data_IF_484611001909
#
_entry.id   IF_484611001909
#
_cell.length_a   1.000
_cell.length_b   1.000
_cell.length_c   1.000
_cell.angle_alpha   90.00
_cell.angle_beta   90.00
_cell.angle_gamma   90.00
#
_symmetry.space_group_name_H-M   'P 1'
#
loop_
_entity.id
_entity.type
_entity.pdbx_description
1 polymer ?
#
# COMPACT_ATOMS: atom_id res chain seq x y z
N UNK A 1 -15.05 0.91 -19.40
CA UNK A 1 -15.37 -0.51 -18.73
C UNK A 1 -14.52 -1.24 -19.27
N UNK A 2 -13.72 -2.09 -18.23
CA UNK A 2 -12.42 -3.12 -18.70
C UNK A 2 -11.09 -2.24 -19.24
N UNK A 3 -10.36 -2.02 -18.16
CA UNK A 3 -8.80 -2.26 -18.10
C UNK A 3 -8.03 -1.42 -17.02
N UNK A 4 -8.92 -1.86 -15.93
CA UNK A 4 -8.32 -2.09 -14.76
C UNK A 4 -7.47 -3.85 -15.00
N UNK A 5 -6.75 -4.01 -16.00
CA UNK A 5 -5.96 -4.93 -16.73
C UNK A 5 -6.14 -6.50 -16.44
N UNK A 6 -7.24 -7.07 -17.20
CA UNK A 6 -6.71 -8.56 -16.59
C UNK A 6 -5.63 -9.51 -15.70
N UNK A 7 -4.48 -8.30 -16.47
CA UNK A 7 -3.33 -9.21 -15.82
C UNK A 7 -3.20 -8.76 -13.91
N UNK A 8 -3.56 -8.02 -13.78
CA UNK A 8 -3.34 -7.36 -12.25
C UNK A 8 -4.60 -8.68 -11.68
N UNK A 9 -5.66 -9.03 -12.51
CA UNK A 9 -7.12 -10.02 -11.75
C UNK A 9 -6.39 -11.09 -11.88
N UNK A 10 -5.21 -11.73 -12.96
CA UNK A 10 -4.75 -12.76 -13.06
C UNK A 10 -3.79 -13.35 -12.03
N UNK A 11 -2.97 -12.18 -11.85
CA UNK A 11 -1.67 -12.44 -10.55
C UNK A 11 -3.16 -12.44 -9.09
N UNK A 12 -4.14 -11.94 -9.11
CA UNK A 12 -5.07 -11.53 -7.74
C UNK A 12 -5.91 -12.98 -8.20
N UNK A 13 -6.10 -13.48 -9.14
CA UNK A 13 -6.37 -15.17 -8.99
C UNK A 13 -5.42 -16.23 -8.72
N UNK A 14 -4.26 -15.89 -8.64
CA UNK A 14 -2.81 -16.90 -8.46
C UNK A 14 -2.14 -16.48 -7.36
N UNK A 15 -2.66 -15.87 -6.84
CA UNK A 15 -3.05 -15.14 -5.43
C UNK A 15 -3.43 -15.67 -4.58
N UNK A 16 -4.98 -15.84 -5.22
CA UNK A 16 -6.06 -16.62 -4.41
C UNK A 16 -5.75 -17.90 -5.35
N UNK A 17 -5.28 -18.50 -5.45
CA UNK A 17 -5.13 -20.16 -5.60
C UNK A 17 -3.75 -20.49 -4.73
N UNK A 18 -3.09 -19.73 -4.63
CA UNK A 18 -2.07 -20.02 -3.02
C UNK A 18 -2.53 -19.54 -1.99
N UNK A 19 -4.05 -19.03 -1.91
CA UNK A 19 -4.82 -18.80 -1.19
C UNK A 19 -6.06 -19.29 -0.47
N UNK A 20 -5.24 -20.89 0.25
CA UNK A 20 -6.50 -21.47 1.29
C UNK A 20 -6.72 -20.19 2.19
N UNK A 21 -7.94 -19.72 1.87
CA UNK A 21 -8.44 -18.56 2.44
C UNK A 21 -8.45 -16.87 3.26
N UNK A 22 -7.74 -16.30 2.22
CA UNK A 22 -7.73 -15.15 2.96
C UNK A 22 -7.79 -13.21 2.46
N UNK A 23 -9.17 -13.18 2.63
CA UNK A 23 -9.93 -12.09 1.46
C UNK A 23 -9.13 -10.81 0.66
N UNK A 24 -7.88 -10.52 1.28
CA UNK A 24 -6.87 -9.05 1.55
C UNK A 24 -5.75 -8.98 0.51
N UNK A 25 -5.96 -8.15 0.28
CA UNK A 25 -4.84 -7.79 -0.97
C UNK A 25 -3.52 -7.17 0.07
N UNK A 26 -3.42 -6.58 1.06
CA UNK A 26 -2.20 -6.33 1.98
C UNK A 26 -1.64 -7.79 2.46
N UNK A 27 -2.20 -8.76 2.61
CA UNK A 27 -1.90 -10.26 2.77
C UNK A 27 -1.19 -11.05 1.33
N UNK A 28 -1.46 -10.36 0.44
CA UNK A 28 -1.09 -11.30 -0.97
C UNK A 28 0.50 -10.52 -1.38
N UNK A 29 0.99 -9.15 -0.57
CA UNK A 29 1.89 -8.84 -0.83
C UNK A 29 3.16 -9.01 0.57
N UNK A 30 2.28 -9.25 1.59
CA UNK A 30 3.18 -9.75 2.74
C UNK A 30 4.40 -10.63 2.27
N UNK A 31 4.69 -11.36 1.72
CA UNK A 31 5.90 -12.41 1.07
C UNK A 31 6.86 -11.23 0.91
N UNK A 32 7.00 -10.36 0.11
CA UNK A 32 7.65 -9.46 -0.13
C UNK A 32 8.37 -8.80 1.14
N UNK A 33 7.62 -8.53 1.85
CA UNK A 33 8.43 -8.11 3.67
C UNK A 33 9.37 -8.66 4.13
N UNK A 34 9.53 -10.76 3.94
CA UNK A 34 9.77 -11.42 4.62
C UNK A 34 11.49 -11.42 4.08
N UNK A 35 11.91 -11.61 3.16
CA UNK A 35 13.35 -11.38 2.50
C UNK A 35 14.21 -10.14 3.55
N UNK A 36 13.72 -9.00 3.86
CA UNK A 36 13.91 -8.06 4.35
C UNK A 36 14.21 -8.05 5.91
N UNK A 37 13.41 -8.59 6.35
CA UNK A 37 13.35 -8.77 7.99
C UNK A 37 14.24 -9.88 8.40
N UNK A 38 14.52 -11.09 7.40
CA UNK A 38 15.51 -11.90 8.22
C UNK A 38 16.46 -11.66 8.48
N UNK A 39 17.34 -10.76 7.61
CA UNK A 39 18.39 -10.01 8.41
C UNK A 39 18.49 -9.39 9.44
N UNK A 40 17.47 -8.53 10.07
CA UNK A 40 17.16 -8.31 11.38
C UNK A 40 16.54 -9.01 12.15
N UNK A 41 16.46 -10.34 12.06
CA UNK A 41 15.96 -11.64 13.04
C UNK A 41 16.67 -11.40 14.66
N UNK A 42 15.96 -11.23 15.40
CA UNK A 42 16.52 -10.79 16.74
C UNK A 42 17.11 -9.31 17.26
N UNK A 43 16.45 -8.43 16.75
CA UNK A 43 16.80 -7.52 16.39
C UNK A 43 15.33 -6.56 17.08
N UNK A 44 15.43 -5.55 17.50
CA UNK A 44 14.37 -4.21 17.85
C UNK A 44 13.92 -3.98 16.52
N UNK A 45 12.34 -3.92 15.50
CA UNK A 45 11.55 -4.15 14.94
C UNK A 45 11.40 -2.38 14.65
N UNK A 46 12.35 -1.64 14.08
CA UNK A 46 12.36 -0.17 13.66
C UNK A 46 11.56 0.48 12.27
N UNK A 47 10.22 0.42 12.72
CA UNK A 47 9.34 1.21 11.57
C UNK A 47 9.65 1.77 10.31
N UNK A 48 10.98 2.92 10.59
CA UNK A 48 11.75 3.80 10.25
C UNK A 48 12.63 2.94 9.28
N UNK A 49 13.53 2.33 9.60
CA UNK A 49 14.21 1.92 9.38
C UNK A 49 14.09 0.41 7.81
N UNK A 50 12.92 -0.14 8.90
CA UNK A 50 12.70 -0.67 7.66
C UNK A 50 11.72 -0.20 6.71
N UNK A 51 11.26 0.58 6.52
CA UNK A 51 10.51 1.69 5.77
C UNK A 51 11.51 2.01 4.41
N UNK A 52 12.79 2.73 5.22
CA UNK A 52 14.06 2.47 4.52
C UNK A 52 14.52 1.92 3.51
N UNK A 53 14.47 0.70 4.32
CA UNK A 53 15.22 -0.27 3.72
C UNK A 53 14.27 -1.06 2.36
N UNK A 54 12.56 -0.69 2.50
CA UNK A 54 11.72 -1.34 1.74
C UNK A 54 11.96 -0.69 0.07
N UNK A 55 12.05 0.75 0.79
CA UNK A 55 11.85 2.28 -0.26
C UNK A 55 12.72 2.15 -1.21
N UNK A 56 14.35 1.32 -0.80
CA UNK A 56 15.59 1.41 -1.34
C UNK A 56 16.06 0.12 -1.83
N UNK A 57 15.23 -0.99 -1.66
CA UNK A 57 15.05 -2.19 -2.09
C UNK A 57 14.28 -1.90 -3.22
N UNK A 58 13.01 -1.41 -3.14
CA UNK A 58 12.19 -2.03 -4.16
C UNK A 58 11.62 -0.37 -4.86
N UNK A 59 12.53 0.49 -4.72
CA UNK A 59 11.65 1.80 -4.53
C UNK A 59 10.67 2.27 -4.61
N UNK A 60 9.39 1.56 -3.51
CA UNK A 60 8.69 2.18 -3.51
C UNK A 60 8.35 3.21 -2.21
N UNK A 61 7.74 4.13 -3.00
CA UNK A 61 7.14 5.05 -1.47
C UNK A 61 6.46 4.40 -0.49
N UNK A 62 6.98 4.33 0.19
CA UNK A 62 6.79 3.11 1.59
C UNK A 62 7.49 4.14 3.09
N UNK A 63 6.68 4.42 3.76
CA UNK A 63 6.37 5.39 5.05
C UNK A 63 6.91 4.22 6.03
N UNK A 64 6.87 5.07 7.33
CA UNK A 64 7.34 4.44 8.22
C UNK A 64 5.58 4.25 9.01
N UNK A 65 4.77 5.17 8.25
CA UNK A 65 3.39 4.64 9.10
C UNK A 65 2.76 3.43 8.44
N UNK A 66 3.12 3.44 6.83
CA UNK A 66 2.92 1.94 6.54
C UNK A 66 3.30 1.02 6.92
N UNK A 67 4.67 0.94 7.17
CA UNK A 67 5.35 -0.02 7.86
C UNK A 67 4.80 -0.35 9.65
N UNK A 68 4.45 0.98 10.03
CA UNK A 68 3.41 0.97 11.33
C UNK A 68 2.56 0.26 11.49
N UNK A 69 1.44 0.29 10.30
CA UNK A 69 0.69 -0.35 9.89
C UNK A 69 -0.01 -1.99 10.18
N UNK A 70 1.27 -2.26 8.94
CA UNK A 70 1.38 -3.82 8.85
C UNK A 70 2.31 -4.36 10.23
N UNK A 71 2.47 -4.02 11.19
CA UNK A 71 3.13 -4.47 12.29
C UNK A 71 2.20 -5.66 12.74
N UNK A 72 1.21 -5.33 13.18
CA UNK A 72 -0.09 -6.45 13.47
C UNK A 72 -0.26 -7.42 12.52
N UNK A 73 -0.11 -7.42 11.48
CA UNK A 73 0.04 -8.61 10.14
C UNK A 73 1.31 -9.28 10.22
N UNK A 74 2.45 -8.89 10.16
CA UNK A 74 3.67 -9.38 10.49
C UNK A 74 3.35 -9.77 11.90
N UNK A 75 2.64 -9.79 13.31
CA UNK A 75 3.00 -10.37 14.22
C UNK A 75 1.79 -11.31 14.07
N UNK A 76 0.86 -11.17 13.51
CA UNK A 76 -0.06 -12.43 12.88
C UNK A 76 0.48 -13.40 11.74
N UNK A 77 1.31 -13.09 11.12
CA UNK A 77 2.18 -13.82 10.11
C UNK A 77 3.07 -14.65 11.28
N UNK A 78 3.76 -14.07 12.26
CA UNK A 78 4.54 -14.58 13.10
C UNK A 78 6.44 -14.70 12.79
N UNK A 79 6.50 -12.96 12.29
CA UNK A 79 7.33 -12.43 11.73
C UNK A 79 7.88 -11.77 13.14
N UNK A 80 7.16 -10.84 14.17
CA UNK A 80 7.39 -9.98 14.89
C UNK A 80 6.45 -10.94 16.09
N UNK A 81 7.39 -10.57 17.35
CA UNK A 81 6.88 -10.71 18.39
C UNK A 81 7.01 -9.16 19.24
N UNK A 82 6.01 -9.36 20.47
CA UNK A 82 5.65 -8.23 21.07
C UNK A 82 6.61 -8.86 22.41
N UNK A 83 7.66 -7.34 22.74
CA UNK A 83 8.33 -7.59 24.02
C UNK A 83 7.77 -7.49 25.15
N UNK A 84 7.20 -6.30 25.03
CA UNK A 84 7.16 -5.98 26.40
C UNK A 84 5.39 -5.90 26.24
N UNK A 85 5.11 -6.15 28.04
CA UNK A 85 3.42 -6.13 28.43
C UNK A 85 2.60 -5.04 27.96
N UNK A 86 3.47 -3.64 27.16
CA UNK A 86 2.26 -2.37 26.81
C UNK A 86 2.21 -2.14 25.33
N UNK A 87 3.06 -3.62 24.90
CA UNK A 87 3.00 -3.26 23.30
C UNK A 87 3.20 -2.23 22.02
N UNK A 88 4.57 -2.00 22.87
CA UNK A 88 5.41 -0.83 21.82
C UNK A 88 6.43 -1.11 21.44
N UNK A 89 7.13 -2.48 21.75
CA UNK A 89 8.44 -2.82 21.33
C UNK A 89 8.00 -4.22 20.04
N UNK A 90 8.11 -3.84 19.23
CA UNK A 90 8.90 -5.70 19.03
C UNK A 90 9.95 -6.07 18.26
N UNK A 91 10.30 -6.85 18.36
CA UNK A 91 11.53 -8.04 18.19
C UNK A 91 11.20 -8.95 16.78
N UNK A 92 11.65 -9.08 15.47
CA UNK A 92 11.79 -9.69 14.54
C UNK A 92 12.31 -11.37 15.29
N UNK A 93 11.31 -12.32 15.23
CA UNK A 93 11.57 -13.12 15.33
C UNK A 93 12.24 -13.68 14.23
N UNK A 94 12.87 -15.19 14.96
CA UNK A 94 13.89 -15.85 13.82
C UNK A 94 13.00 -16.44 12.82
N UNK A 95 13.32 -16.11 11.85
CA UNK A 95 12.64 -16.36 10.28
C UNK A 95 13.58 -17.11 9.75
N UNK A 96 13.92 -18.44 9.76
CA UNK A 96 14.54 -19.16 9.04
C UNK A 96 13.51 -19.25 8.20
N UNK A 97 14.54 -19.32 6.65
CA UNK A 97 13.52 -20.04 5.73
C UNK A 97 13.56 -21.46 5.73
N UNK A 98 12.68 -22.42 6.36
CA UNK A 98 12.44 -23.19 6.05
C UNK A 98 11.88 -24.09 5.42
N UNK A 99 12.98 -24.23 4.20
CA UNK A 99 12.76 -25.10 3.18
C UNK A 99 11.28 -24.84 2.04
N UNK A 100 10.73 -24.22 2.11
CA UNK A 100 9.98 -23.53 0.95
C UNK A 100 9.82 -22.49 0.11
N UNK A 101 10.52 -21.61 0.30
CA UNK A 101 11.49 -20.86 -0.62
C UNK A 101 12.57 -20.89 -1.58
N UNK A 102 11.95 -20.50 -3.05
CA UNK A 102 12.98 -20.49 -3.86
C UNK A 102 14.35 -19.87 -3.69
N UNK A 103 15.15 -20.49 -3.55
CA UNK A 103 16.36 -19.71 -3.22
C UNK A 103 17.09 -19.08 -4.28
N UNK A 104 17.26 -17.85 -3.69
CA UNK A 104 17.82 -17.11 -5.48
C UNK A 104 19.51 -17.48 -5.68
N UNK A 105 19.95 -18.07 -5.50
CA UNK A 105 21.14 -18.62 -6.13
C UNK A 105 20.77 -19.61 -7.07
N UNK A 106 19.68 -20.46 -6.52
CA UNK A 106 18.97 -21.69 -7.47
C UNK A 106 18.28 -20.74 -8.67
N UNK A 107 17.88 -19.64 -8.04
CA UNK A 107 16.67 -18.98 -9.36
C UNK A 107 17.88 -18.76 -10.43
N UNK A 108 18.92 -17.89 -10.15
CA UNK A 108 20.19 -17.32 -11.08
C UNK A 108 20.78 -18.45 -11.87
N UNK A 109 20.96 -19.28 -10.79
CA UNK A 109 21.81 -20.72 -11.40
C UNK A 109 20.52 -21.23 -12.66
N UNK A 110 19.32 -21.78 -12.03
CA UNK A 110 18.25 -22.08 -13.04
C UNK A 110 17.81 -21.21 -14.25
N UNK A 111 17.60 -19.80 -14.22
CA UNK A 111 17.98 -19.14 -15.23
C UNK A 111 18.98 -19.13 -16.17
N UNK A 112 20.67 -19.31 -15.88
CA UNK A 112 21.28 -19.62 -16.67
C UNK A 112 21.13 -20.68 -17.84
N UNK A 113 21.08 -22.19 -16.38
CA UNK A 113 20.94 -23.15 -17.45
C UNK A 113 19.84 -23.13 -18.55
N UNK A 114 18.57 -23.00 -18.30
CA UNK A 114 17.58 -22.53 -19.10
C UNK A 114 17.83 -21.96 -20.31
N UNK A 115 18.12 -20.53 -19.71
CA UNK A 115 18.68 -20.00 -21.29
C UNK A 115 19.61 -20.33 -21.98
N UNK A 116 20.51 -21.57 -21.23
CA UNK A 116 21.48 -22.20 -22.23
C UNK A 116 21.11 -23.23 -23.10
N UNK A 117 20.13 -23.95 -22.53
CA UNK A 117 19.32 -25.13 -23.23
C UNK A 117 18.85 -23.94 -24.01
N UNK A 118 17.81 -23.24 -23.78
CA UNK A 118 16.83 -22.33 -24.97
C UNK A 118 18.05 -21.73 -26.38
N UNK A 119 19.06 -21.61 -26.36
CA UNK A 119 20.04 -21.16 -26.60
C UNK A 119 20.64 -22.27 -27.79
N UNK A 120 20.64 -23.30 -27.04
CA UNK A 120 21.25 -24.54 -27.95
C UNK A 120 20.12 -25.22 -28.60
N UNK A 121 18.83 -25.44 -28.13
CA UNK A 121 17.27 -25.43 -28.93
C UNK A 121 17.49 -24.73 -30.36
N UNK A 122 17.47 -23.40 -30.43
CA UNK A 122 17.58 -22.60 -31.02
C UNK A 122 18.67 -23.01 -32.45
N UNK A 123 20.06 -23.25 -31.72
CA UNK A 123 20.60 -23.07 -32.72
C UNK A 123 20.92 -24.78 -33.26
N UNK A 124 20.27 -25.64 -32.69
CA UNK A 124 19.19 -27.25 -33.30
C UNK A 124 18.42 -27.23 -34.34
N UNK A 125 16.93 -26.12 -34.02
CA UNK A 125 16.04 -25.78 -35.09
C UNK A 125 16.55 -25.21 -36.42
N UNK A 126 17.37 -24.24 -36.66
CA UNK A 126 17.23 -23.50 -37.43
C UNK A 126 19.46 -23.06 -37.62
N UNK A 127 19.91 -23.86 -38.27
CA UNK A 127 21.03 -23.51 -38.41
C UNK A 127 21.67 -22.40 -39.30
N UNK A 128 20.01 -22.19 -40.19
CA UNK A 128 20.19 -21.38 -41.62
C UNK A 128 19.52 -19.78 -41.28
N UNK A 129 18.84 -19.36 -40.00
CA UNK A 129 18.48 -18.48 -39.60
C UNK A 129 18.84 -17.24 -39.48
N UNK A 130 18.81 -16.17 -40.06
CA UNK A 130 19.50 -14.24 -39.85
C UNK A 130 18.88 -14.01 -38.30
N UNK A 131 17.99 -14.97 -37.45
CA UNK A 131 17.71 -14.64 -36.07
C UNK A 131 18.60 -14.56 -35.19
N UNK A 132 19.23 -13.33 -35.15
CA UNK A 132 20.33 -12.95 -34.18
C UNK A 132 20.23 -12.51 -33.06
N UNK A 133 19.81 -13.19 -31.78
CA UNK A 133 19.30 -12.46 -30.90
C UNK A 133 20.27 -12.79 -29.56
N UNK A 134 20.84 -12.06 -29.03
CA UNK A 134 21.91 -13.07 -27.85
C UNK A 134 21.57 -13.52 -26.45
N UNK A 135 21.89 -14.38 -25.56
CA UNK A 135 21.53 -14.53 -24.89
C UNK A 135 20.91 -14.02 -23.56
N UNK A 136 21.05 -12.59 -23.65
CA UNK A 136 20.19 -11.82 -22.60
C UNK A 136 18.52 -12.19 -23.21
N UNK A 137 18.54 -11.87 -24.65
CA UNK A 137 17.38 -11.48 -25.27
C UNK A 137 16.44 -12.90 -25.54
N UNK A 138 17.22 -13.80 -25.39
CA UNK A 138 16.66 -15.30 -25.62
C UNK A 138 15.74 -15.38 -24.42
N UNK A 139 16.67 -14.53 -22.99
CA UNK A 139 16.22 -14.75 -21.82
C UNK A 139 14.64 -14.15 -21.23
N UNK A 140 15.06 -12.74 -21.96
CA UNK A 140 13.99 -11.72 -21.58
C UNK A 140 13.19 -12.22 -22.73
N UNK A 141 12.86 -12.78 -23.79
CA UNK A 141 11.74 -13.26 -24.47
C UNK A 141 11.01 -14.29 -24.08
N UNK A 142 12.25 -15.60 -23.62
CA UNK A 142 11.08 -17.00 -22.29
C UNK A 142 10.56 -16.00 -21.73
N UNK A 143 11.22 -15.09 -21.08
CA UNK A 143 10.54 -15.11 -19.56
C UNK A 143 9.48 -13.87 -20.20
N UNK A 144 9.26 -13.23 -20.76
CA UNK A 144 7.95 -12.33 -21.04
C UNK A 144 6.93 -13.72 -21.77
N UNK A 145 7.54 -14.87 -22.06
CA UNK A 145 6.73 -15.47 -23.22
C UNK A 145 5.80 -16.49 -21.72
N UNK A 146 6.45 -16.83 -21.25
CA UNK A 146 6.15 -17.33 -19.88
C UNK A 146 5.17 -16.90 -18.86
N UNK A 147 5.48 -15.55 -18.77
CA UNK A 147 4.74 -14.53 -18.24
C UNK A 147 3.14 -14.34 -18.72
N UNK A 148 3.36 -14.17 -20.00
CA UNK A 148 2.00 -13.99 -21.09
C UNK A 148 1.44 -15.05 -21.22
N UNK A 149 1.87 -15.98 -21.28
CA UNK A 149 0.50 -17.33 -21.13
C UNK A 149 0.07 -17.92 -19.56
N UNK A 150 0.35 -17.28 -18.57
CA UNK A 150 0.36 -17.49 -16.91
C UNK A 150 1.19 -18.88 -16.73
N UNK A 151 2.10 -19.02 -17.17
CA UNK A 151 2.76 -20.76 -17.20
C UNK A 151 2.93 -20.59 -15.63
N UNK A 152 2.68 -20.69 -14.33
CA UNK A 152 2.65 -20.68 -13.14
C UNK A 152 2.72 -22.19 -12.74
N UNK A 153 2.03 -23.08 -13.75
CA UNK A 153 1.95 -24.50 -13.53
C UNK A 153 2.04 -25.36 -14.64
N UNK A 154 2.31 -26.32 -13.93
CA UNK A 154 2.97 -27.78 -15.39
C UNK A 154 1.93 -27.93 -16.13
N UNK A 155 0.63 -27.76 -15.90
CA UNK A 155 -0.50 -28.27 -16.68
C UNK A 155 -0.89 -26.88 -17.70
N UNK A 156 -0.71 -26.07 -17.95
CA UNK A 156 -1.22 -24.79 -18.56
C UNK A 156 0.02 -24.48 -18.92
N UNK A 157 1.06 -24.72 -18.75
CA UNK A 157 2.66 -24.90 -19.34
C UNK A 157 2.31 -26.25 -20.39
N UNK A 158 1.76 -27.14 -20.10
CA UNK A 158 1.74 -28.29 -21.15
C UNK A 158 0.13 -27.95 -22.16
N UNK A 159 -0.70 -27.64 -21.59
CA UNK A 159 -1.63 -27.12 -22.40
C UNK A 159 -1.14 -25.98 -23.60
N UNK A 160 -0.92 -25.14 -22.90
CA UNK A 160 -0.48 -24.06 -24.12
C UNK A 160 0.59 -24.17 -24.81
N UNK A 161 1.75 -25.00 -24.71
CA UNK A 161 3.03 -25.84 -25.58
C UNK A 161 2.10 -27.03 -26.56
N UNK A 162 0.94 -27.54 -26.54
CA UNK A 162 0.06 -28.53 -27.44
C UNK A 162 -1.48 -27.94 -27.68
N UNK A 163 -1.46 -26.38 -28.31
CA UNK A 163 -2.74 -26.23 -28.54
C UNK A 163 -2.66 -27.14 -30.19
N UNK A 164 -4.17 -27.72 -30.43
CA UNK A 164 -4.44 -28.30 -31.90
C UNK A 164 -5.61 -27.45 -32.57
N UNK A 165 -5.25 -26.64 -34.10
CA UNK A 165 -6.25 -26.21 -34.53
C UNK A 165 -7.26 -27.17 -34.64
N UNK A 166 -8.25 -26.72 -35.31
CA UNK A 166 -8.97 -27.17 -35.75
C UNK A 166 -9.19 -28.11 -36.96
N UNK A 167 -8.34 -27.92 -37.59
CA UNK A 167 -8.07 -28.80 -38.72
C UNK A 167 -6.84 -29.56 -38.48
N UNK A 168 -6.69 -30.02 -37.53
CA UNK A 168 -5.23 -31.06 -37.38
C UNK A 168 -4.10 -30.74 -38.10
N UNK A 169 -3.90 -29.50 -38.07
CA UNK A 169 -2.79 -28.94 -38.51
C UNK A 169 -2.02 -28.09 -37.45
N UNK A 170 -0.83 -28.30 -36.74
CA UNK A 170 -0.16 -28.09 -35.68
C UNK A 170 0.03 -26.25 -35.88
N UNK A 171 -1.13 -25.59 -35.16
CA UNK A 171 -0.92 -24.24 -35.53
C UNK A 171 -0.67 -23.80 -34.04
N UNK A 172 0.78 -23.72 -33.76
CA UNK A 172 1.21 -23.05 -32.28
C UNK A 172 0.96 -21.50 -32.61
N UNK A 173 -0.36 -21.20 -32.29
CA UNK A 173 -0.43 -19.50 -32.68
C UNK A 173 -1.33 -19.88 -31.68
N UNK A 174 -0.78 -18.86 -30.23
CA UNK A 174 -1.23 -18.44 -28.87
C UNK A 174 -1.77 -16.94 -29.34
N UNK A 175 -3.03 -16.15 -29.36
CA UNK A 175 -2.96 -14.92 -29.31
C UNK A 175 -3.11 -14.25 -27.96
N UNK A 176 -2.17 -14.04 -28.01
CA UNK A 176 -1.34 -13.35 -26.17
C UNK A 176 -2.01 -11.85 -26.34
N UNK A 177 -2.42 -11.25 -25.09
CA UNK A 177 -3.48 -10.35 -24.82
C UNK A 177 -2.21 -9.00 -25.38
N UNK A 178 -3.20 -7.91 -26.22
CA UNK A 178 -2.59 -6.83 -26.41
C UNK A 178 -1.76 -5.78 -25.44
N UNK A 179 -0.22 -6.12 -25.83
CA UNK A 179 0.85 -5.57 -25.49
C UNK A 179 2.04 -6.30 -25.01
N UNK A 180 1.84 -7.41 -25.42
CA UNK A 180 3.56 -8.49 -25.62
C UNK A 180 4.33 -7.85 -27.22
N UNK A 181 5.63 -7.66 -26.50
CA UNK A 181 6.65 -6.91 -27.12
C UNK A 181 7.00 -8.36 -28.33
N UNK A 182 6.61 -9.37 -28.18
CA UNK A 182 7.17 -10.25 -28.62
C UNK A 182 6.96 -11.04 -29.92
N UNK A 183 7.57 -10.92 -31.05
CA UNK A 183 6.97 -11.34 -32.45
C UNK A 183 6.71 -12.84 -32.73
N UNK A 184 5.87 -12.91 -33.89
CA UNK A 184 5.95 -14.32 -34.21
C UNK A 184 6.44 -15.34 -34.11
N UNK A 185 7.78 -14.64 -34.26
CA UNK A 185 9.16 -15.98 -34.56
C UNK A 185 8.97 -16.12 -32.92
N UNK A 186 9.81 -15.09 -32.35
CA UNK A 186 9.61 -15.05 -30.90
C UNK A 186 8.88 -16.24 -29.70
N UNK A 187 7.34 -16.39 -30.19
CA UNK A 187 6.54 -16.60 -29.77
C UNK A 187 6.75 -18.56 -30.41
N UNK A 188 6.34 -18.49 -31.82
CA UNK A 188 6.92 -19.69 -32.24
C UNK A 188 8.34 -20.48 -31.48
N UNK A 189 9.33 -20.02 -30.89
CA UNK A 189 10.11 -20.54 -30.74
C UNK A 189 10.29 -21.11 -29.58
N UNK A 190 9.67 -20.52 -28.31
CA UNK A 190 9.66 -20.27 -26.75
C UNK A 190 8.03 -21.34 -26.89
N UNK A 191 7.22 -21.45 -27.19
CA UNK A 191 6.58 -22.57 -27.70
C UNK A 191 6.87 -24.01 -28.12
N UNK A 192 7.69 -24.14 -29.00
CA UNK A 192 8.48 -25.22 -29.38
C UNK A 192 9.46 -25.57 -28.36
N UNK A 193 9.99 -24.93 -27.58
CA UNK A 193 11.70 -25.46 -26.78
C UNK A 193 10.62 -25.90 -25.69
N UNK A 194 9.16 -25.34 -25.29
CA UNK A 194 8.93 -26.06 -23.60
C UNK A 194 7.92 -26.83 -24.13
N UNK A 195 7.72 -27.02 -25.64
CA UNK A 195 6.84 -28.52 -26.23
C UNK A 195 7.85 -29.47 -26.03
N UNK A 196 9.26 -29.15 -26.59
CA UNK A 196 10.42 -30.02 -26.38
C UNK A 196 10.46 -30.08 -24.95
N UNK A 197 10.31 -29.76 -24.04
CA UNK A 197 10.47 -29.95 -22.66
C UNK A 197 9.54 -30.81 -21.56
N UNK A 198 8.40 -30.75 -22.83
CA UNK A 198 7.17 -31.13 -21.95
C UNK A 198 7.23 -32.71 -22.62
N UNK A 199 8.07 -32.98 -23.99
CA UNK A 199 7.88 -34.57 -24.65
C UNK A 199 8.63 -35.50 -23.78
N UNK A 200 9.83 -34.47 -23.13
CA UNK A 200 11.13 -35.33 -22.92
C UNK A 200 10.80 -35.34 -21.54
N UNK A 201 10.03 -34.96 -20.62
CA UNK A 201 9.44 -34.87 -19.28
C UNK A 201 10.74 -34.01 -18.55
N UNK A 202 11.58 -33.01 -18.80
CA UNK A 202 12.33 -32.99 -18.58
C UNK A 202 12.18 -31.92 -17.35
N UNK A 203 13.11 -32.22 -16.13
CA UNK A 203 13.13 -31.21 -14.85
C UNK A 203 13.34 -29.82 -15.02
N UNK A 204 13.46 -29.22 -15.95
CA UNK A 204 13.11 -27.91 -16.14
C UNK A 204 11.89 -27.38 -16.35
N UNK A 205 10.99 -27.98 -16.52
CA UNK A 205 9.22 -28.08 -16.56
C UNK A 205 9.10 -26.98 -15.19
N UNK A 206 9.53 -27.24 -14.02
CA UNK A 206 9.16 -27.05 -12.73
C UNK A 206 10.09 -25.70 -12.57
N UNK A 207 11.27 -25.80 -12.97
CA UNK A 207 12.23 -24.67 -12.76
C UNK A 207 11.47 -23.26 -13.80
N UNK A 208 10.93 -23.69 -14.89
CA UNK A 208 9.82 -22.80 -16.32
C UNK A 208 8.55 -22.06 -15.07
N UNK A 209 8.39 -23.11 -14.33
CA UNK A 209 7.35 -22.26 -13.64
C UNK A 209 7.25 -21.65 -12.65
N UNK A 210 8.71 -21.82 -11.93
CA UNK A 210 8.84 -21.00 -10.97
C UNK A 210 9.96 -19.44 -11.47
N UNK A 211 10.25 -19.51 -12.46
CA UNK A 211 10.70 -18.42 -13.59
C UNK A 211 9.64 -17.60 -13.79
N UNK A 212 8.34 -18.25 -14.26
CA UNK A 212 7.31 -17.88 -15.01
C UNK A 212 6.54 -16.91 -13.25
N UNK A 213 6.33 -17.32 -12.33
CA UNK A 213 5.92 -17.08 -11.33
C UNK A 213 6.67 -15.97 -9.93
N UNK A 214 8.02 -15.96 -10.73
CA UNK A 214 8.54 -14.94 -10.30
C UNK A 214 8.97 -13.89 -10.80
N UNK A 215 8.23 -14.13 -13.01
CA UNK A 215 8.04 -13.07 -13.52
C UNK A 215 7.02 -12.35 -13.41
N UNK A 216 5.99 -12.99 -12.63
CA UNK A 216 4.43 -12.51 -12.60
C UNK A 216 4.42 -11.66 -11.55
N UNK A 217 5.41 -12.38 -10.23
CA UNK A 217 5.96 -11.32 -9.27
C UNK A 217 6.66 -9.80 -9.59
N UNK A 218 7.78 -10.20 -10.62
CA UNK A 218 8.29 -9.10 -10.91
C UNK A 218 7.25 -7.97 -11.33
N UNK A 219 6.39 -7.99 -12.50
CA UNK A 219 5.26 -7.36 -13.09
C UNK A 219 4.36 -6.99 -12.15
N UNK A 220 4.08 -7.63 -11.04
CA UNK A 220 3.36 -7.02 -9.82
C UNK A 220 4.02 -5.56 -9.20
N UNK A 221 5.48 -6.25 -9.02
CA UNK A 221 6.20 -4.89 -8.82
C UNK A 221 6.32 -3.76 -9.61
N UNK A 222 6.33 -4.03 -10.89
CA UNK A 222 6.54 -3.31 -11.91
C UNK A 222 5.16 -2.35 -12.12
N UNK A 223 4.13 -3.15 -11.80
CA UNK A 223 2.84 -2.38 -12.00
C UNK A 223 2.54 -1.49 -10.81
N UNK A 224 3.03 -1.98 -9.29
CA UNK A 224 2.68 -0.48 -8.39
C UNK A 224 4.23 0.61 -8.67
N UNK A 225 5.08 0.46 -9.70
CA UNK A 225 6.23 1.54 -10.24
C UNK A 225 5.23 2.09 -11.29
N UNK A 226 4.12 1.33 -12.31
CA UNK A 226 3.70 2.06 -13.16
C UNK A 226 2.41 2.33 -12.96
N UNK A 227 1.65 3.62 -12.44
CA UNK A 227 0.27 3.77 -12.49
C UNK A 227 -0.12 3.85 -13.98
N UNK A 228 -0.50 2.20 -14.39
CA UNK A 228 -1.53 2.04 -15.15
C UNK A 228 -2.94 2.96 -15.18
N UNK A 229 -3.59 3.14 -16.05
CA UNK A 229 -4.68 3.88 -15.76
C UNK A 229 -4.57 5.00 -14.67
N UNK A 230 -4.89 6.46 -15.43
CA UNK A 230 -5.84 7.22 -15.01
C UNK A 230 -6.49 7.47 -13.76
N UNK A 231 -5.81 7.60 -12.29
CA UNK A 231 -6.20 7.41 -11.08
C UNK A 231 -7.82 7.65 -10.89
N UNK A 232 -8.69 7.15 -10.63
CA UNK A 232 -10.16 7.66 -10.85
C UNK A 232 -10.62 8.48 -9.64
N UNK A 233 -10.30 9.65 -9.87
CA UNK A 233 -10.64 10.88 -9.17
C UNK A 233 -11.44 10.43 -8.28
N UNK A 234 -10.87 10.57 -6.85
CA UNK A 234 -11.90 10.76 -6.00
C UNK A 234 -12.48 11.95 -5.56
N UNK A 235 -14.01 11.69 -5.19
CA UNK A 235 -14.50 12.40 -4.62
C UNK A 235 -14.49 12.91 -2.90
N UNK A 236 -13.77 11.84 -2.43
CA UNK A 236 -13.65 11.96 -0.94
C UNK A 236 -13.19 13.27 0.11
N UNK A 237 -13.88 13.68 1.00
CA UNK A 237 -13.47 14.52 1.54
C UNK A 237 -12.75 14.31 2.87
N UNK A 238 -11.11 14.64 3.24
CA UNK A 238 -10.40 14.01 4.08
C UNK A 238 -10.51 15.07 4.97
N UNK A 239 -10.87 15.04 6.28
CA UNK A 239 -10.69 15.64 7.46
C UNK A 239 -9.89 15.56 8.62
N UNK A 240 -9.16 16.47 8.70
CA UNK A 240 -7.78 16.54 9.53
C UNK A 240 -7.90 17.02 10.85
N UNK A 241 -7.82 16.21 11.82
CA UNK A 241 -7.52 16.66 13.12
C UNK A 241 -6.32 17.33 13.47
N UNK A 242 -6.39 18.05 14.99
CA UNK A 242 -5.66 19.18 15.11
C UNK A 242 -3.68 18.85 14.96
N UNK A 243 -3.76 17.10 15.37
CA UNK A 243 -2.59 16.66 15.66
C UNK A 243 -1.90 16.32 14.61
N UNK A 244 -2.65 16.00 13.19
CA UNK A 244 -2.12 15.78 11.52
C UNK A 244 -1.83 17.01 11.09
N UNK A 245 -2.64 17.93 11.20
CA UNK A 245 -2.72 19.23 10.45
C UNK A 245 -1.97 19.79 11.05
N UNK A 246 -1.00 19.64 12.45
CA UNK A 246 -0.21 20.53 13.27
C UNK A 246 1.46 19.98 12.53
N UNK A 247 1.32 18.40 12.21
CA UNK A 247 2.03 17.60 11.41
C UNK A 247 2.92 18.17 10.28
N UNK A 248 1.36 18.42 9.47
CA UNK A 248 1.68 19.16 8.23
C UNK A 248 2.30 20.15 8.15
N UNK A 249 1.47 21.08 8.83
CA UNK A 249 2.17 22.40 8.91
C UNK A 249 4.26 22.78 9.39
N UNK A 250 4.17 21.25 9.93
CA UNK A 250 6.00 20.57 10.43
C UNK A 250 6.25 21.78 12.24
N UNK A 251 5.20 21.68 11.67
CA UNK A 251 5.32 22.26 13.92
C UNK A 251 6.05 21.45 14.58
N UNK A 252 5.59 20.11 14.57
CA UNK A 252 6.10 18.47 15.19
C UNK A 252 7.28 18.39 14.21
N UNK A 253 7.92 18.73 13.79
CA UNK A 253 9.39 18.12 12.99
C UNK A 253 9.61 17.70 11.75
N UNK A 254 10.30 18.30 11.20
CA UNK A 254 10.59 17.84 9.48
C UNK A 254 10.38 16.50 9.06
N UNK A 255 10.67 15.22 10.07
CA UNK A 255 9.87 14.03 9.53
C UNK A 255 8.52 13.34 9.73
N UNK A 256 7.60 14.13 10.65
CA UNK A 256 6.42 14.00 10.88
C UNK A 256 6.11 14.75 9.50
N UNK A 257 6.46 16.23 9.05
CA UNK A 257 6.01 16.53 7.83
C UNK A 257 5.89 15.76 6.57
N UNK A 258 7.52 14.96 6.54
CA UNK A 258 7.42 14.20 5.34
C UNK A 258 6.41 13.35 5.22
N UNK A 259 6.12 12.61 6.18
CA UNK A 259 5.29 11.47 6.25
C UNK A 259 3.77 11.70 6.26
N UNK A 260 3.43 13.11 6.77
CA UNK A 260 1.92 13.52 6.65
C UNK A 260 2.08 14.38 5.04
N UNK A 261 2.60 15.28 4.61
CA UNK A 261 3.09 15.68 3.22
C UNK A 261 2.89 14.72 2.22
N UNK A 262 3.60 13.51 2.10
CA UNK A 262 3.32 12.32 1.08
C UNK A 262 2.03 11.94 1.32
N UNK A 263 1.52 11.67 2.35
CA UNK A 263 -0.21 10.79 2.09
C UNK A 263 -0.99 12.25 1.76
N UNK A 264 -0.74 13.50 1.90
CA UNK A 264 -2.09 14.58 1.47
C UNK A 264 -1.81 14.81 0.40
N UNK A 265 -0.14 15.09 0.26
CA UNK A 265 -0.62 15.31 -1.46
C UNK A 265 -0.72 14.55 -2.05
N UNK A 266 -0.22 13.11 -1.75
CA UNK A 266 -1.35 11.96 -2.83
C UNK A 266 -2.44 11.74 -2.85
N UNK A 267 -3.22 12.48 -1.69
CA UNK A 267 -4.51 12.24 -1.59
C UNK A 267 -4.96 13.57 -2.87
N UNK A 268 -4.30 14.51 -2.28
CA UNK A 268 -4.69 15.96 -3.53
C UNK A 268 -4.63 15.62 -4.89
N UNK A 269 -3.51 14.61 -5.23
CA UNK A 269 -3.29 14.44 -6.61
C UNK A 269 -4.68 13.47 -7.24
N UNK A 270 -4.75 12.68 -6.41
CA UNK A 270 -5.77 11.47 -6.82
C UNK A 270 -7.44 12.54 -6.92
N UNK A 271 -7.55 13.60 -6.69
CA UNK A 271 -8.52 14.64 -6.39
C UNK A 271 -9.44 14.61 -4.98
N UNK A 272 -8.98 14.54 -4.32
CA UNK A 272 -9.20 14.03 -2.93
C UNK A 272 -9.48 16.07 -2.21
N UNK A 273 -10.42 16.03 -1.95
CA UNK A 273 -10.17 17.34 -1.06
C UNK A 273 -10.07 17.78 0.42
N UNK A 274 -9.24 18.04 0.91
CA UNK A 274 -8.32 18.10 2.25
C UNK A 274 -8.61 19.30 2.88
N UNK A 275 -9.30 18.99 4.06
CA UNK A 275 -10.13 19.78 4.86
C UNK A 275 -9.87 20.20 6.51
N UNK A 276 -10.17 20.79 6.91
CA UNK A 276 -10.31 20.68 8.40
C UNK A 276 -11.54 21.78 8.90
N UNK A 277 -12.20 21.10 9.98
CA UNK A 277 -13.00 21.91 10.65
C UNK A 277 -12.30 23.51 11.44
N UNK A 278 -13.67 23.82 11.53
CA UNK A 278 -13.17 25.44 11.81
C UNK A 278 -12.84 24.88 13.47
N UNK A 279 -13.66 24.42 14.31
CA UNK A 279 -13.13 24.00 15.96
C UNK A 279 -11.69 23.27 15.97
N UNK A 280 -11.62 22.67 14.89
CA UNK A 280 -9.90 22.48 14.78
C UNK A 280 -9.10 23.57 14.87
N UNK A 281 -9.08 24.39 14.40
CA UNK A 281 -8.33 25.78 14.34
C UNK A 281 -8.22 25.82 15.58
N UNK A 282 -9.00 26.02 16.50
CA UNK A 282 -9.16 26.56 18.12
C UNK A 282 -8.15 25.77 18.52
N UNK A 283 -9.17 24.05 18.51
CA UNK A 283 -7.70 23.17 19.13
C UNK A 283 -5.72 23.39 18.79
N UNK A 284 -6.07 23.52 17.89
CA UNK A 284 -4.49 23.32 17.06
C UNK A 284 -4.06 24.97 17.70
N UNK A 285 -4.69 26.29 18.00
CA UNK A 285 -3.95 27.43 18.89
C UNK A 285 -4.01 27.37 19.93
N UNK A 286 -4.66 26.29 20.64
CA UNK A 286 -4.66 25.82 22.04
C UNK A 286 -3.61 24.63 22.58
N UNK A 287 -3.54 24.20 21.66
CA UNK A 287 -2.23 22.97 21.87
C UNK A 287 -1.22 23.98 21.55
N UNK A 288 -0.83 24.47 20.59
CA UNK A 288 0.60 25.54 20.56
C UNK A 288 0.65 26.29 21.73
N UNK A 289 -0.32 27.21 22.11
CA UNK A 289 -0.49 27.86 23.06
C UNK A 289 0.22 27.33 24.32
N UNK A 290 -0.55 26.12 24.54
CA UNK A 290 -0.56 25.59 26.07
C UNK A 290 1.33 24.81 26.19
N UNK A 291 1.80 24.31 24.86
CA UNK A 291 3.20 24.48 24.80
C UNK A 291 4.23 25.80 24.74
N UNK A 292 3.78 27.16 24.43
CA UNK A 292 4.28 28.44 24.52
C UNK A 292 4.41 28.69 25.49
N UNK A 293 3.61 28.86 26.44
CA UNK A 293 3.10 28.93 27.81
C UNK A 293 3.94 28.48 28.37
N UNK A 294 4.21 27.60 28.87
CA UNK A 294 5.21 26.77 29.68
C UNK A 294 6.66 27.13 29.29
N UNK A 295 7.15 27.18 30.55
CA UNK A 295 8.26 27.61 30.21
C UNK A 295 9.98 26.84 29.51
N UNK A 296 10.85 26.87 28.98
CA UNK A 296 11.30 26.05 27.84
C UNK A 296 11.62 24.81 27.99
N UNK A 297 12.54 24.43 29.92
CA UNK A 297 12.76 23.67 29.96
C UNK A 297 11.13 22.34 30.14
N UNK A 298 10.46 22.98 30.92
CA UNK A 298 9.01 21.99 31.04
C UNK A 298 8.20 22.03 29.70
N UNK A 299 8.51 22.40 28.71
CA UNK A 299 7.81 22.21 27.32
C UNK A 299 8.09 20.16 27.13
N UNK A 300 6.68 20.09 26.56
CA UNK A 300 6.49 18.44 26.29
C UNK A 300 5.93 18.34 25.08
N UNK A 301 6.12 17.47 24.25
CA UNK A 301 4.85 17.06 23.16
C UNK A 301 5.34 17.06 22.05
N UNK A 302 5.35 17.12 20.98
CA UNK A 302 6.16 16.37 19.60
C UNK A 302 7.01 18.03 19.11
N UNK A 303 6.13 19.38 19.07
CA UNK A 303 6.41 20.27 18.98
C UNK A 303 7.27 21.29 19.83
N UNK A 304 7.22 20.57 20.92
CA UNK A 304 8.53 20.98 22.82
C UNK A 304 9.98 20.21 21.68
N UNK A 305 9.78 19.19 21.61
CA UNK A 305 11.07 18.07 20.75
C UNK A 305 11.55 18.89 19.77
N UNK A 306 10.65 19.31 18.59
CA UNK A 306 10.91 19.32 17.39
C UNK A 306 11.67 20.95 17.37
N UNK A 307 11.25 22.04 19.02
CA UNK A 307 11.75 23.14 19.13
C UNK A 307 13.12 23.19 19.48
N UNK A 308 13.21 22.03 20.62
CA UNK A 308 14.33 21.72 21.33
C UNK A 308 15.64 21.05 19.93
N UNK A 309 14.98 20.44 19.17
CA UNK A 309 16.37 20.15 18.17
C UNK A 309 16.22 20.76 17.14
N UNK A 310 15.90 22.11 17.17
CA UNK A 310 16.26 23.26 16.32
C UNK A 310 15.25 23.39 14.35
N UNK A 311 14.52 22.32 14.94
CA UNK A 311 13.69 21.84 13.70
C UNK A 311 12.44 22.91 13.17
N UNK A 312 12.39 23.45 14.16
CA UNK A 312 11.19 24.67 13.90
C UNK A 312 11.68 25.82 14.76
N UNK A 313 11.39 27.14 14.33
CA UNK A 313 11.52 28.32 14.73
C UNK A 313 10.51 28.70 16.20
N UNK A 314 10.59 29.04 17.22
CA UNK A 314 9.45 29.19 18.33
C UNK A 314 8.79 30.63 17.85
N UNK A 315 9.23 31.12 16.84
CA UNK A 315 8.53 32.68 15.95
C UNK A 315 7.27 31.99 14.93
N UNK A 316 7.78 30.90 14.33
CA UNK A 316 6.89 30.22 13.49
C UNK A 316 5.86 29.59 13.99
N UNK A 317 5.95 28.83 15.48
CA UNK A 317 5.10 28.38 16.12
C UNK A 317 4.33 29.24 16.50
N UNK A 318 4.59 30.63 17.23
CA UNK A 318 3.94 31.60 17.97
C UNK A 318 2.77 32.05 16.84
N UNK A 319 3.60 31.81 15.45
CA UNK A 319 2.75 32.70 14.47
C UNK A 319 1.26 31.62 13.82
N UNK A 320 1.75 29.99 14.12
CA UNK A 320 1.02 29.38 13.54
C UNK A 320 -0.45 29.38 14.59
N UNK A 321 -0.02 29.20 16.02
CA UNK A 321 -1.16 29.60 16.70
C UNK A 321 -1.89 30.56 16.70
N UNK A 322 -1.68 31.88 16.18
CA UNK A 322 -2.45 32.90 15.92
C UNK A 322 -3.11 32.90 14.99
N UNK A 323 -2.81 32.72 13.83
CA UNK A 323 -3.96 32.37 12.78
C UNK A 323 -3.66 30.62 11.76
N UNK A 324 -3.90 29.81 12.63
CA UNK A 324 -3.68 28.60 11.78
C UNK A 324 -4.55 28.31 10.84
N UNK A 325 -5.73 28.97 10.38
CA UNK A 325 -6.12 28.78 8.99
C UNK A 325 -5.53 29.58 7.78
N UNK A 326 -4.75 30.66 7.69
CA UNK A 326 -3.85 31.25 6.85
C UNK A 326 -2.29 30.01 6.47
N UNK A 327 -2.05 29.68 7.34
CA UNK A 327 -1.07 28.47 6.55
C UNK A 327 -1.61 27.60 5.87
N UNK A 328 -2.73 26.62 6.43
CA UNK A 328 -3.68 25.73 6.20
C UNK A 328 -3.99 26.04 4.75
N UNK A 329 -4.63 27.30 4.53
CA UNK A 329 -5.63 27.46 3.05
C UNK A 329 -4.34 27.96 2.41
N UNK A 330 -3.53 28.52 2.56
CA UNK A 330 -1.84 28.56 1.77
C UNK A 330 -1.59 27.13 1.00
N UNK A 331 -1.55 25.91 2.10
CA UNK A 331 -1.09 24.55 1.39
C UNK A 331 -2.28 23.49 1.07
N UNK A 332 -3.27 24.82 0.48
CA UNK A 332 -4.55 24.02 -0.01
C UNK A 332 -5.55 23.02 0.55
N UNK A 333 -5.41 23.43 1.85
CA UNK A 333 -6.07 22.65 2.60
C UNK A 333 -7.42 24.15 3.20
N UNK A 334 -9.05 22.98 3.02
CA UNK A 334 -9.83 24.34 3.03
C UNK A 334 -10.43 23.77 4.21
N UNK A 335 -10.90 25.52 4.82
CA UNK A 335 -11.04 25.58 6.70
C UNK A 335 -13.44 25.33 6.05
N UNK A 336 -14.23 24.05 6.88
CA UNK A 336 -15.14 24.09 7.19
C UNK A 336 -16.18 24.59 7.96
N UNK A 337 -16.18 25.73 8.31
CA UNK A 337 -17.30 26.24 9.22
C UNK A 337 -19.17 25.23 9.33
N UNK A 338 -18.50 24.69 10.21
CA UNK A 338 -20.14 23.25 10.40
C UNK A 338 -20.25 23.25 12.07
N UNK A 339 -21.39 23.40 12.69
CA UNK A 339 -21.65 23.07 13.90
C UNK A 339 -22.69 21.76 14.24
N UNK A 340 -22.91 21.51 15.36
CA UNK A 340 -24.05 20.20 15.15
C UNK A 340 -25.44 20.79 15.79
N UNK A 341 -25.37 21.93 15.56
CA UNK A 341 -26.96 22.41 15.34
C UNK A 341 -27.42 22.71 13.96
N UNK A 342 -26.44 22.88 13.07
CA UNK A 342 -27.07 23.38 11.66
C UNK A 342 -27.40 21.96 10.49
N UNK A 343 -28.31 22.57 9.78
CA UNK A 343 -28.94 21.35 9.31
C UNK A 343 -29.82 20.47 9.88
N UNK A 344 -30.66 20.86 10.48
CA UNK A 344 -31.70 19.98 11.42
C UNK A 344 -32.38 18.43 10.41
N UNK A 345 -32.25 18.33 9.37
CA UNK A 345 -32.44 17.48 8.69
C UNK A 345 -31.30 16.39 8.42
N UNK A 346 -30.18 16.89 8.70
CA UNK A 346 -28.89 15.75 9.03
C UNK A 346 -29.37 15.40 10.16
N UNK A 347 -29.79 15.67 11.43
CA UNK A 347 -29.62 15.16 12.67
C UNK A 347 -30.59 13.63 12.75
N UNK A 348 -31.19 13.39 11.59
CA UNK A 348 -31.81 11.70 11.40
C UNK A 348 -30.59 10.99 11.40
N UNK A 349 -28.75 11.26 10.49
CA UNK A 349 -27.97 10.35 10.66
C UNK A 349 -27.11 10.06 12.26
N UNK A 350 -27.20 11.30 12.57
CA UNK A 350 -26.48 11.34 14.25
C UNK A 350 -27.04 11.92 14.96
N UNK A 351 -27.96 11.63 15.91
CA UNK A 351 -28.68 12.79 17.03
C UNK A 351 -28.06 13.25 17.65
N UNK A 352 -28.69 14.34 18.55
CA UNK A 352 -27.94 15.14 19.83
C UNK A 352 -27.14 14.45 20.89
N UNK A 353 -28.15 13.33 21.06
CA UNK A 353 -28.24 12.36 21.95
C UNK A 353 -27.29 11.52 22.25
N UNK A 354 -26.98 10.65 21.08
CA UNK A 354 -25.62 9.99 20.27
C UNK A 354 -24.33 10.95 20.38
N UNK A 355 -24.16 12.28 19.90
CA UNK A 355 -23.43 12.99 20.21
C UNK A 355 -23.11 12.99 22.27
N UNK A 356 -23.59 13.49 22.81
CA UNK A 356 -23.57 13.06 24.48
C UNK A 356 -23.47 11.51 24.48
N UNK A 357 -23.85 10.26 24.22
CA UNK A 357 -23.21 9.55 24.44
C UNK A 357 -21.97 9.42 24.27
N UNK A 358 -21.78 9.27 22.79
CA UNK A 358 -20.47 9.26 22.30
C UNK A 358 -19.70 9.68 23.14
N UNK A 359 -19.35 11.42 23.43
CA UNK A 359 -18.81 12.35 24.00
C UNK A 359 -18.65 11.29 25.68
N UNK A 360 -19.96 10.72 25.96
CA UNK A 360 -19.59 10.31 27.60
C UNK A 360 -18.65 9.01 27.59
N UNK A 361 -18.35 8.37 26.30
CA UNK A 361 -17.41 6.72 26.20
C UNK A 361 -16.08 7.25 26.01
N UNK A 362 -15.87 8.85 25.90
CA UNK A 362 -14.51 9.41 25.23
C UNK A 362 -13.89 9.62 26.94
N UNK A 363 -13.26 8.49 27.00
CA UNK A 363 -12.79 8.55 28.59
C UNK A 363 -11.09 8.94 28.79
N UNK A 364 -10.31 9.28 27.66
CA UNK A 364 -8.97 8.98 27.97
C UNK A 364 -8.34 10.69 27.81
N UNK A 365 -9.80 11.84 28.08
CA UNK A 365 -9.12 13.53 27.85
C UNK A 365 -10.13 13.91 29.38
N UNK A 366 -9.39 14.16 30.03
CA UNK A 366 -9.74 14.80 31.62
C UNK A 366 -10.37 16.22 31.31
N UNK A 367 -9.50 17.06 30.36
CA UNK A 367 -10.49 18.14 29.57
C UNK A 367 -11.46 17.97 28.46
N UNK A 368 -12.92 18.61 28.97
CA UNK A 368 -13.98 18.77 28.58
C UNK A 368 -13.68 18.85 26.40
N UNK A 369 -13.18 20.37 26.78
CA UNK A 369 -13.09 20.79 25.16
C UNK A 369 -12.17 19.93 24.19
N UNK A 370 -11.32 18.74 24.38
CA UNK A 370 -10.72 18.09 22.86
C UNK A 370 -11.75 16.78 23.29
N UNK A 371 -12.58 16.50 23.91
CA UNK A 371 -13.61 15.28 24.14
C UNK A 371 -14.75 15.67 23.46
N UNK A 372 -14.84 16.87 24.09
CA UNK A 372 -16.58 17.42 22.96
C UNK A 372 -15.73 17.83 21.26
N UNK A 373 -14.96 18.24 20.91
CA UNK A 373 -14.61 18.14 19.61
C UNK A 373 -14.34 16.81 19.09
N UNK A 374 -13.24 16.01 19.77
CA UNK A 374 -13.93 14.46 19.06
C UNK A 374 -14.93 14.27 18.74
N UNK A 375 -16.08 13.94 19.85
CA UNK A 375 -17.57 13.63 19.58
C UNK A 375 -18.36 14.54 18.77
N UNK A 376 -18.28 15.60 18.52
CA UNK A 376 -18.93 16.51 17.73
C UNK A 376 -17.85 16.30 16.31
N UNK A 377 -16.45 16.44 15.91
CA UNK A 377 -16.29 16.06 14.83
C UNK A 377 -16.74 14.65 13.93
N UNK A 378 -16.83 13.51 15.02
CA UNK A 378 -17.06 12.20 14.85
C UNK A 378 -18.95 12.08 13.86
N UNK A 379 -19.42 12.76 14.93
CA UNK A 379 -21.11 13.44 14.46
C UNK A 379 -21.04 14.13 12.94
N UNK A 380 -20.04 15.21 12.87
CA UNK A 380 -20.38 15.66 11.63
C UNK A 380 -19.86 14.72 10.52
N UNK A 381 -18.78 14.20 10.42
CA UNK A 381 -18.88 13.49 9.48
C UNK A 381 -19.94 12.35 9.26
N UNK A 382 -20.69 11.38 10.32
CA UNK A 382 -21.92 10.67 9.99
C UNK A 382 -22.44 11.45 9.54
N UNK A 383 -23.63 12.89 10.15
CA UNK A 383 -24.22 13.65 9.09
C UNK A 383 -23.76 13.79 7.69
N UNK A 384 -22.70 14.40 7.46
CA UNK A 384 -22.30 14.79 6.02
C UNK A 384 -22.63 13.35 4.96
N UNK A 385 -22.10 12.20 5.74
CA UNK A 385 -21.93 10.74 4.76
C UNK A 385 -23.56 10.82 4.67
N UNK A 386 -24.92 11.16 5.44
CA UNK A 386 -26.29 10.88 4.79
C UNK A 386 -26.19 9.50 4.94
N UNK A 387 -25.83 8.75 5.96
CA UNK A 387 -26.32 7.32 5.39
C UNK A 387 -25.54 6.38 4.39
N UNK A 388 -25.24 7.28 4.27
CA UNK A 388 -23.53 5.84 3.15
C UNK A 388 -22.88 5.45 4.09
N UNK A 389 -23.00 4.07 3.56
CA UNK A 389 -21.69 3.05 4.69
C UNK A 389 -20.97 2.22 3.32
N UNK A 390 -19.75 2.19 3.69
CA UNK A 390 -19.06 1.46 2.65
C UNK A 390 -17.87 0.85 3.42
N UNK A 391 -16.61 -0.20 2.81
CA UNK A 391 -16.08 -0.76 3.05
C UNK A 391 -14.32 -0.09 2.08
N UNK A 392 -14.66 0.40 1.44
CA UNK A 392 -14.23 1.29 0.43
C UNK A 392 -13.94 2.53 1.54
N UNK A 393 -12.23 3.52 1.72
CA UNK A 393 -12.15 4.58 2.27
C UNK A 393 -12.93 5.87 1.22
N UNK A 394 -12.31 5.34 -0.27
CA UNK A 394 -12.53 6.45 -1.50
C UNK A 394 -14.10 6.77 -1.58
N UNK A 395 -14.54 5.99 -1.75
CA UNK A 395 -16.03 5.23 -1.68
C UNK A 395 -16.94 6.19 -0.26
N UNK A 396 -16.65 6.22 0.78
CA UNK A 396 -16.91 6.90 1.92
C UNK A 396 -17.28 8.65 1.99
N UNK A 397 -17.09 9.05 0.68
CA UNK A 397 -17.49 10.76 0.51
C UNK A 397 -16.71 11.70 2.06
N UNK A 398 -17.11 11.26 2.71
CA UNK A 398 -16.34 12.22 4.13
C UNK A 398 -15.15 11.40 5.03
N UNK A 399 -14.54 11.68 5.21
CA UNK A 399 -13.59 10.45 6.47
C UNK A 399 -12.77 12.01 7.72
N UNK A 400 -12.54 11.47 8.76
CA UNK A 400 -11.95 12.30 9.65
C UNK A 400 -10.68 11.37 9.86
N UNK A 401 -9.83 12.23 10.35
CA UNK A 401 -8.67 11.65 10.14
C UNK A 401 -7.39 11.87 10.93
N UNK A 402 -7.25 10.84 11.94
CA UNK A 402 -6.29 11.61 13.48
C UNK A 402 -5.20 10.59 13.84
N UNK A 403 -4.23 10.60 14.39
CA UNK A 403 -3.50 10.15 15.41
C UNK A 403 -3.72 9.15 16.10
N UNK A 404 -5.06 9.93 17.21
CA UNK A 404 -5.38 8.84 18.36
C UNK A 404 -6.13 7.48 17.59
N UNK A 405 -5.70 6.40 17.56
CA UNK A 405 -5.99 5.13 17.71
C UNK A 405 -7.37 4.73 18.59
N UNK A 406 -6.82 5.49 19.52
CA UNK A 406 -8.14 5.18 20.81
C UNK A 406 -9.31 5.96 20.34
N UNK A 407 -9.21 6.94 19.64
CA UNK A 407 -10.67 7.63 18.83
C UNK A 407 -11.39 7.10 17.83
N UNK A 408 -10.43 6.71 16.80
CA UNK A 408 -10.41 5.92 15.53
C UNK A 408 -11.35 4.49 15.99
N UNK A 409 -10.84 3.73 17.30
CA UNK A 409 -11.13 2.66 18.03
C UNK A 409 -12.85 2.99 18.60
N UNK A 410 -12.53 3.74 18.95
CA UNK A 410 -14.03 3.97 19.91
C UNK A 410 -15.17 4.66 19.31
N UNK A 411 -15.24 5.35 18.50
CA UNK A 411 -15.58 5.77 17.40
C UNK A 411 -16.25 4.65 16.33
N UNK A 412 -15.33 3.82 15.77
CA UNK A 412 -16.13 2.52 15.07
C UNK A 412 -16.56 1.63 16.02
N UNK A 413 -16.10 1.24 17.12
CA UNK A 413 -17.20 0.66 18.44
C UNK A 413 -18.60 1.00 18.56
N UNK A 414 -18.32 2.44 18.95
CA UNK A 414 -19.75 3.52 19.29
C UNK A 414 -20.78 2.65 17.95
N UNK A 415 -20.10 3.56 16.73
CA UNK A 415 -21.23 3.70 15.47
C UNK A 415 -21.75 1.90 15.46
N UNK A 416 -20.79 0.81 15.52
CA UNK A 416 -21.59 -0.58 15.70
C UNK A 416 -22.42 -1.12 17.52
N UNK A 417 -22.14 -0.56 17.85
CA UNK A 417 -22.91 -1.04 19.14
C UNK A 417 -24.20 -0.28 18.91
N UNK A 418 -24.42 1.08 18.70
CA UNK A 418 -25.30 2.13 18.18
C UNK A 418 -26.55 1.26 16.89
N UNK A 419 -25.98 0.14 16.18
CA UNK A 419 -26.42 -0.28 15.01
C UNK A 419 -26.71 0.86 14.18
N UNK A 420 -25.46 2.25 13.57
CA UNK A 420 -25.38 2.48 12.72
C UNK A 420 -24.22 2.64 11.65
N UNK A 421 -23.53 1.56 11.82
CA UNK A 421 -22.74 0.64 11.01
C UNK A 421 -22.60 -0.75 11.14
N UNK A 422 -22.13 -1.85 10.10
CA UNK A 422 -21.65 -3.02 10.38
C UNK A 422 -20.55 -3.10 10.62
N UNK A 423 -20.24 -4.17 11.25
CA UNK A 423 -18.56 -4.17 11.87
C UNK A 423 -17.85 -4.21 10.34
N UNK A 424 -17.85 -4.35 9.22
CA UNK A 424 -17.51 -4.13 7.92
C UNK A 424 -17.66 -3.60 7.47
N UNK A 425 -18.26 -2.19 8.01
CA UNK A 425 -18.30 -0.51 7.48
C UNK A 425 -16.90 -0.05 7.86
N UNK A 426 -16.66 1.17 6.83
CA UNK A 426 -15.61 2.15 7.27
C UNK A 426 -16.16 3.14 8.41
N UNK A 427 -15.38 3.12 9.53
CA UNK A 427 -15.62 4.00 10.84
C UNK A 427 -15.88 5.42 9.96
N UNK A 428 -16.39 6.47 10.87
CA UNK A 428 -16.48 8.07 10.32
C UNK A 428 -15.11 8.49 10.59
N UNK A 429 -14.17 7.83 11.68
CA UNK A 429 -13.20 8.32 11.97
C UNK A 429 -11.80 7.11 11.94
N UNK A 430 -10.72 7.81 10.67
CA UNK A 430 -10.08 6.75 10.50
C UNK A 430 -8.50 7.05 10.95
N UNK A 431 -7.75 5.89 11.43
CA UNK A 431 -6.25 6.34 11.82
C UNK A 431 -5.15 6.73 10.32
N UNK A 432 -4.52 7.74 10.74
CA UNK A 432 -3.70 8.63 9.68
C UNK A 432 -3.01 7.45 8.82
N UNK A 433 -2.31 6.44 9.43
CA UNK A 433 -1.57 5.54 9.01
C UNK A 433 -2.37 4.29 8.12
N UNK A 434 -4.24 3.99 8.25
CA UNK A 434 -4.95 3.48 7.23
C UNK A 434 -5.37 4.37 6.14
N UNK A 435 -5.08 5.88 6.19
CA UNK A 435 -5.08 6.67 4.74
C UNK A 435 -4.24 6.39 4.17
N UNK A 436 -3.02 6.55 5.09
CA UNK A 436 -1.36 6.37 4.51
C UNK A 436 -1.42 4.91 3.53
N UNK A 437 -1.93 3.91 4.00
CA UNK A 437 -1.54 2.81 3.48
C UNK A 437 -2.58 2.42 2.38
N UNK A 438 -3.93 2.94 2.49
CA UNK A 438 -4.86 3.26 1.73
C UNK A 438 -4.29 4.16 -0.01
N UNK A 439 -4.36 4.92 0.95
CA UNK A 439 -3.35 5.87 -0.69
C UNK A 439 -1.98 5.41 -1.15
N UNK A 440 -1.07 4.22 -1.06
CA UNK A 440 -0.44 3.64 -1.23
C UNK A 440 -0.53 2.84 -2.33
N UNK A 441 -1.51 1.99 -1.44
CA UNK A 441 -2.21 0.98 -2.64
C UNK A 441 -2.96 1.17 -4.00
N UNK A 442 -3.66 2.70 -3.47
CA UNK A 442 -4.39 3.38 -4.67
C UNK A 442 -3.34 4.19 -5.53
N UNK A 443 -2.28 4.50 -5.19
CA UNK A 443 -2.15 5.44 -6.33
C UNK A 443 -0.49 4.38 -6.97
N UNK A 444 -0.10 3.47 -6.12
CA UNK A 444 1.57 2.71 -6.81
C UNK A 444 2.20 4.41 -6.46
N UNK A 445 3.55 4.14 -7.15
CA UNK A 445 4.55 4.85 -6.76
C UNK A 445 4.51 6.19 -7.83
N UNK A 446 4.43 7.77 -6.85
CA UNK A 446 3.94 8.86 -7.34
C UNK A 446 5.15 9.57 -7.62
N UNK A 447 6.56 9.23 -8.28
CA UNK A 447 7.38 10.25 -8.48
C UNK A 447 8.51 9.23 -9.40
N UNK A 448 8.78 9.42 -10.48
CA UNK A 448 10.15 9.13 -11.43
C UNK A 448 10.57 7.38 -11.63
N UNK A 449 9.95 7.32 -12.91
CA UNK A 449 10.32 5.59 -13.59
C UNK A 449 12.12 6.32 -14.02
N UNK A 450 13.09 4.32 -13.12
CA UNK A 450 13.95 4.46 -14.05
C UNK A 450 13.70 2.65 -14.32
N UNK A 451 13.55 2.60 -15.47
CA UNK A 451 13.23 0.96 -16.20
C UNK A 451 14.37 0.25 -15.70
N UNK A 452 14.01 -0.53 -15.12
CA UNK A 452 15.11 -2.23 -14.68
C UNK A 452 14.71 -3.25 -15.64
N UNK A 453 15.54 -3.64 -15.90
CA UNK A 453 15.39 -5.19 -16.95
C UNK A 453 14.48 -6.32 -16.56
N UNK A 454 14.18 -6.90 -17.35
CA UNK A 454 12.88 -7.95 -16.19
C UNK A 454 13.85 -8.92 -15.83
N UNK A 455 15.08 -9.49 -16.83
CA UNK A 455 15.72 -10.66 -16.28
C UNK A 455 16.21 -10.39 -14.96
N UNK A 456 17.15 -8.83 -14.61
CA UNK A 456 17.67 -8.47 -13.65
C UNK A 456 17.16 -8.94 -12.05
N UNK A 457 15.23 -7.76 -12.41
CA UNK A 457 14.70 -8.32 -11.05
C UNK A 457 14.64 -9.73 -10.86
N UNK A 458 14.86 -10.94 -11.47
CA UNK A 458 14.53 -12.29 -11.15
C UNK A 458 15.70 -12.96 -10.18
N UNK A 459 16.58 -11.96 -10.24
CA UNK A 459 17.71 -12.56 -9.31
C UNK A 459 17.81 -11.70 -7.97
N UNK A 460 16.75 -10.70 -7.81
CA UNK A 460 17.15 -9.89 -6.31
C UNK A 460 15.72 -10.87 -5.58
#
# INVERSE_FOLDING_TARGET
MHALTQRALRVFAVLEEYRQGSKDIIEAILPFFKPLLEPLSGRVFEPRDFARTVSETYGWNFSADIAEELVTRFVSAGWLSETDSAGHTYVVEDISLEDEGLDTRDIEHTLSKVTEQFAEFKRELSPLTMYAKTKEQLSDILVEWLVSIDAYNESVLRENAIQKSTEGTLAIYQELPDGSSLSSEDKYLCARFVKKLVDENSHLLESLTGIAAAGLLTEVVRDFHKPVTKVQQSTLAIYLDSSVALEFLGVSGAEACRNVRSVIEGAQSIGCSVRVFYSTLDEMSHALDAVLKRDRPAREGPTATAMRRGEVEEAYVREVARNPSSFLERKGIGIVRRSPDQFPNEHDYFSKDLIEALYSRINWHTNPTPRQHDAVSTALIMRMRKGVTTRDIFSAQHVFVTRNGMLAQMARRFCIDEEILSNNDLPPVVHQRQLATALWLRTGDGVKSNDIPRHAMLVF
#
